data_IF_973406038780
#
_entry.id   IF_973406038780
#
_cell.length_a   1.000
_cell.length_b   1.000
_cell.length_c   1.000
_cell.angle_alpha   90.00
_cell.angle_beta   90.00
_cell.angle_gamma   90.00
#
_symmetry.space_group_name_H-M   'P 1'
#
loop_
_entity.id
_entity.type
_entity.pdbx_description
1 polymer ?
#
# COMPACT_ATOMS: atom_id res chain seq x y z
N UNK A 1 -10.83 17.20 8.74
CA UNK A 1 -11.31 15.95 8.53
C UNK A 1 -12.85 15.88 8.65
N UNK A 2 -13.58 15.90 7.73
CA UNK A 2 -15.15 15.90 7.59
C UNK A 2 -15.40 15.64 6.61
N UNK A 3 -16.88 15.08 6.03
CA UNK A 3 -17.41 14.68 5.12
C UNK A 3 -17.17 13.55 4.51
N UNK A 4 -16.00 12.25 5.21
CA UNK A 4 -15.90 11.25 4.57
C UNK A 4 -16.52 10.49 5.60
N UNK A 5 -17.60 9.76 5.43
CA UNK A 5 -18.51 8.97 6.36
C UNK A 5 -17.27 7.30 5.91
N UNK A 6 -16.12 7.31 6.82
CA UNK A 6 -15.29 6.16 6.84
C UNK A 6 -16.19 4.57 6.31
N UNK A 7 -17.40 4.79 6.98
CA UNK A 7 -18.57 3.78 7.44
C UNK A 7 -18.95 3.57 5.81
N UNK A 8 -18.59 4.21 4.86
CA UNK A 8 -19.87 3.76 3.56
C UNK A 8 -18.66 3.72 2.09
N UNK A 9 -17.62 3.92 2.27
CA UNK A 9 -16.11 3.44 0.83
C UNK A 9 -17.01 2.54 0.49
N UNK A 10 -17.27 2.44 -1.04
CA UNK A 10 -17.99 0.82 -1.48
C UNK A 10 -16.63 0.43 -2.78
N UNK A 11 -15.99 -0.69 -2.84
CA UNK A 11 -15.33 -0.69 -3.98
C UNK A 11 -15.39 -0.51 -5.38
N UNK A 12 -17.01 -0.24 -5.46
CA UNK A 12 -17.26 0.04 -7.09
C UNK A 12 -16.94 1.84 -6.77
N UNK A 13 -16.83 2.81 -6.09
CA UNK A 13 -16.85 4.47 -5.63
C UNK A 13 -15.44 4.32 -5.91
N UNK A 14 -14.29 3.48 -5.61
CA UNK A 14 -12.91 3.57 -5.99
C UNK A 14 -12.65 2.95 -7.00
N UNK A 15 -13.33 1.89 -7.82
CA UNK A 15 -12.74 1.72 -8.90
C UNK A 15 -13.07 2.48 -9.79
N UNK A 16 -14.57 3.24 -9.67
CA UNK A 16 -15.08 4.02 -10.98
C UNK A 16 -14.37 5.62 -10.39
N UNK A 17 -13.68 5.61 -9.57
CA UNK A 17 -12.86 7.14 -9.04
C UNK A 17 -10.97 6.79 -9.84
N UNK A 18 -10.65 5.31 -9.55
CA UNK A 18 -9.61 5.08 -10.64
C UNK A 18 -9.70 5.15 -12.04
N UNK A 19 -10.57 4.88 -12.35
CA UNK A 19 -11.19 5.27 -14.28
C UNK A 19 -11.01 6.45 -14.29
N UNK A 20 -12.01 7.82 -13.52
CA UNK A 20 -11.59 8.82 -14.49
C UNK A 20 -10.22 9.51 -13.95
N UNK A 21 -9.34 8.64 -13.15
CA UNK A 21 -7.79 9.47 -12.73
C UNK A 21 -7.31 9.09 -14.28
N UNK A 22 -7.32 7.54 -14.96
CA UNK A 22 -7.08 7.06 -15.93
C UNK A 22 -7.27 7.90 -17.44
N UNK A 23 -8.65 8.77 -16.98
CA UNK A 23 -8.67 9.35 -18.36
C UNK A 23 -8.37 10.72 -18.08
N UNK A 24 -8.38 11.34 -16.97
CA UNK A 24 -7.59 12.50 -16.57
C UNK A 24 -5.98 12.51 -17.15
N UNK A 25 -5.64 11.66 -16.77
CA UNK A 25 -4.02 11.29 -17.57
C UNK A 25 -3.96 11.22 -19.26
N UNK A 26 -5.25 10.53 -19.97
CA UNK A 26 -4.99 10.27 -21.41
C UNK A 26 -5.39 12.37 -22.11
N UNK A 27 -6.39 12.75 -21.14
CA UNK A 27 -7.11 14.09 -21.69
C UNK A 27 -6.48 15.24 -21.41
N UNK A 28 -5.12 15.29 -20.25
CA UNK A 28 -3.81 15.95 -19.59
C UNK A 28 -3.07 16.06 -21.01
N UNK A 29 -2.60 14.66 -21.42
CA UNK A 29 -1.94 15.11 -22.76
C UNK A 29 -2.44 15.88 -24.18
N UNK A 30 -3.64 15.87 -24.34
CA UNK A 30 -4.29 16.39 -25.39
C UNK A 30 -4.50 17.81 -25.34
N UNK A 31 -4.32 18.54 -24.05
CA UNK A 31 -4.66 19.82 -23.25
C UNK A 31 -5.73 20.48 -23.92
N UNK A 32 -6.86 19.26 -23.77
CA UNK A 32 -8.15 19.96 -23.16
C UNK A 32 -8.69 20.20 -21.79
N UNK A 33 -8.79 21.21 -21.79
CA UNK A 33 -8.92 22.40 -20.63
C UNK A 33 -10.47 22.19 -19.98
N UNK A 34 -11.34 22.28 -20.95
CA UNK A 34 -12.74 21.85 -20.32
C UNK A 34 -13.08 20.40 -19.98
N UNK A 35 -12.24 19.55 -20.49
CA UNK A 35 -12.77 18.12 -20.03
C UNK A 35 -11.70 17.94 -18.67
N UNK A 36 -10.56 18.29 -18.58
CA UNK A 36 -10.03 17.98 -17.09
C UNK A 36 -10.97 18.72 -16.16
N UNK A 37 -11.52 19.71 -16.30
CA UNK A 37 -12.40 20.80 -15.70
C UNK A 37 -13.50 19.52 -15.10
N UNK A 38 -14.34 19.29 -16.43
CA UNK A 38 -15.43 18.14 -15.74
C UNK A 38 -15.00 16.86 -15.28
N UNK A 39 -13.95 16.19 -15.36
CA UNK A 39 -13.31 15.15 -14.85
C UNK A 39 -13.14 14.78 -13.67
N UNK A 40 -12.73 16.46 -13.34
CA UNK A 40 -11.78 16.53 -11.88
C UNK A 40 -13.24 16.66 -11.09
N UNK A 41 -14.41 17.55 -11.70
CA UNK A 41 -15.91 17.70 -10.63
C UNK A 41 -16.56 16.14 -10.28
N UNK A 42 -16.34 15.08 -11.39
CA UNK A 42 -16.81 14.03 -10.86
C UNK A 42 -16.07 12.64 -10.41
N UNK A 43 -14.88 13.37 -10.28
CA UNK A 43 -13.65 12.71 -9.69
C UNK A 43 -14.06 13.09 -8.21
N UNK A 44 -14.41 14.47 -7.80
CA UNK A 44 -14.38 15.23 -6.48
C UNK A 44 -16.05 14.73 -6.05
N UNK A 45 -17.01 14.27 -6.56
CA UNK A 45 -18.49 14.12 -6.47
C UNK A 45 -18.56 12.66 -6.02
N UNK A 46 -17.31 11.58 -6.67
CA UNK A 46 -17.37 9.63 -5.64
C UNK A 46 -15.92 10.35 -4.52
N UNK A 47 -15.45 11.17 -4.73
CA UNK A 47 -14.60 10.76 -3.48
C UNK A 47 -14.47 12.54 -3.02
N UNK A 48 -15.23 12.75 -1.91
CA UNK A 48 -15.35 14.11 -1.45
C UNK A 48 -14.24 14.48 -0.56
N UNK A 49 -13.42 15.55 -1.19
CA UNK A 49 -12.62 16.44 -0.20
C UNK A 49 -12.99 18.04 0.13
N UNK A 50 -12.32 18.23 0.87
CA UNK A 50 -12.53 19.96 1.47
C UNK A 50 -12.66 20.85 0.61
N UNK A 51 -11.78 20.58 -0.27
CA UNK A 51 -11.28 21.71 -1.78
C UNK A 51 -11.56 20.67 -2.96
N UNK A 52 -12.50 21.53 -4.08
CA UNK A 52 -12.81 21.59 -5.40
C UNK A 52 -11.31 22.19 -6.43
N UNK A 53 -9.92 21.28 -6.02
CA UNK A 53 -9.27 21.78 -6.80
C UNK A 53 -9.19 21.04 -8.64
N UNK A 54 -8.84 21.50 -9.47
CA UNK A 54 -8.42 20.76 -10.85
C UNK A 54 -7.51 19.69 -10.49
N UNK A 55 -7.27 18.98 -11.15
CA UNK A 55 -6.90 17.96 -11.09
C UNK A 55 -5.85 17.45 -12.26
N UNK A 56 -4.65 18.49 -12.25
CA UNK A 56 -4.33 18.39 -13.64
C UNK A 56 -2.59 18.37 -13.12
N UNK A 57 -1.90 17.78 -14.05
CA UNK A 57 -0.25 17.56 -13.62
C UNK A 57 0.27 15.96 -12.88
N UNK A 58 0.96 15.76 -13.31
CA UNK A 58 1.64 14.13 -12.98
C UNK A 58 1.70 14.12 -11.40
N UNK A 59 2.07 15.34 -10.72
CA UNK A 59 1.81 15.08 -9.15
C UNK A 59 0.60 15.06 -8.37
N UNK A 60 -0.18 15.50 -9.45
CA UNK A 60 -1.52 15.73 -8.77
C UNK A 60 -2.16 14.55 -8.59
N UNK A 61 -2.27 14.17 -9.95
CA UNK A 61 -2.54 13.00 -10.60
C UNK A 61 -1.91 11.17 -9.81
N UNK A 62 -0.47 11.81 -9.18
CA UNK A 62 0.21 10.60 -8.33
C UNK A 62 -0.07 10.45 -7.18
N UNK A 63 -0.49 11.85 -6.49
CA UNK A 63 -1.45 11.90 -5.03
C UNK A 63 -2.72 11.45 -4.90
N UNK A 64 -3.26 11.73 -5.63
CA UNK A 64 -4.96 10.84 -6.18
C UNK A 64 -4.94 9.49 -6.30
N UNK A 65 -3.88 8.82 -7.00
CA UNK A 65 -3.65 7.75 -7.24
C UNK A 65 -3.40 7.49 -6.00
N UNK A 66 -2.70 7.58 -5.20
CA UNK A 66 -1.83 7.12 -3.72
C UNK A 66 -3.12 7.57 -2.44
N UNK A 67 -3.58 8.33 -2.90
CA UNK A 67 -4.99 8.32 -1.76
C UNK A 67 -6.00 7.12 -2.11
N UNK A 68 -6.72 6.85 -3.25
CA UNK A 68 -7.52 6.12 -3.74
C UNK A 68 -6.52 4.47 -3.31
N UNK A 69 -5.37 4.04 -2.90
CA UNK A 69 -4.86 2.82 -2.49
C UNK A 69 -5.22 3.15 -1.36
N UNK A 70 -4.78 3.93 -0.30
CA UNK A 70 -5.00 4.08 0.81
C UNK A 70 -6.42 3.45 1.63
N UNK A 71 -7.48 4.15 0.53
CA UNK A 71 -8.86 3.97 0.60
C UNK A 71 -9.40 2.65 0.25
N UNK A 72 -8.54 1.65 -0.76
CA UNK A 72 -8.98 0.62 -0.90
C UNK A 72 -8.19 -0.54 0.45
N UNK A 73 -7.16 0.22 0.80
CA UNK A 73 -6.43 -1.13 2.00
C UNK A 73 -7.64 -0.72 3.28
N UNK A 74 -8.00 0.88 3.28
CA UNK A 74 -9.05 0.99 4.03
C UNK A 74 -10.34 -0.04 4.37
N UNK A 75 -10.69 0.23 2.79
CA UNK A 75 -11.89 -0.82 3.05
C UNK A 75 -12.32 -2.05 2.88
N UNK A 76 -10.93 -3.00 2.28
CA UNK A 76 -10.30 -4.56 2.71
C UNK A 76 -10.31 -4.28 4.69
N UNK A 77 -9.63 -3.41 5.53
CA UNK A 77 -9.88 -3.72 6.41
C UNK A 77 -11.12 -3.02 7.31
N UNK A 78 -12.00 -3.00 6.68
CA UNK A 78 -13.19 -2.63 7.17
C UNK A 78 -14.28 -3.60 7.00
N UNK A 79 -13.80 -4.61 5.63
CA UNK A 79 -14.45 -5.72 5.73
C UNK A 79 -14.01 -6.97 6.30
N UNK A 80 -12.74 -6.59 6.97
CA UNK A 80 -12.11 -7.69 7.99
C UNK A 80 -13.04 -7.53 9.09
N UNK A 81 -13.03 -6.48 10.08
CA UNK A 81 -13.95 -5.81 11.01
C UNK A 81 -15.01 -6.34 11.12
N UNK A 82 -15.86 -6.41 9.99
CA UNK A 82 -17.34 -6.89 9.90
C UNK A 82 -17.51 -8.77 10.06
N UNK A 83 -16.25 -9.30 9.39
CA UNK A 83 -15.81 -10.86 9.58
C UNK A 83 -15.61 -11.16 11.03
N UNK A 84 -15.01 -10.08 11.68
CA UNK A 84 -14.75 -10.50 13.22
C UNK A 84 -16.30 -10.05 13.88
N UNK A 85 -16.72 -9.16 13.39
CA UNK A 85 -18.36 -8.61 14.23
C UNK A 85 -19.44 -10.14 14.17
N UNK A 86 -19.02 -10.96 13.17
CA UNK A 86 -19.66 -11.99 12.46
C UNK A 86 -19.53 -13.40 13.35
N UNK A 87 -18.00 -13.45 13.96
CA UNK A 87 -17.54 -14.49 14.94
C UNK A 87 -18.26 -14.44 16.10
N UNK A 88 -19.15 -15.23 16.75
CA UNK A 88 -20.18 -15.62 17.25
C UNK A 88 -19.27 -15.86 19.11
N UNK A 89 -18.30 -16.43 18.56
CA UNK A 89 -17.37 -16.88 19.76
C UNK A 89 -17.48 -16.07 20.97
N UNK A 90 -18.02 -15.87 22.10
CA UNK A 90 -17.50 -14.94 23.11
C UNK A 90 -16.34 -15.14 23.95
N UNK A 91 -16.09 -16.13 24.06
CA UNK A 91 -14.92 -16.62 24.72
C UNK A 91 -13.10 -15.84 24.12
N UNK A 92 -12.92 -15.99 22.68
CA UNK A 92 -11.73 -15.29 22.57
C UNK A 92 -11.78 -14.04 22.65
N UNK A 93 -10.51 -13.62 22.90
CA UNK A 93 -10.31 -12.46 23.32
C UNK A 93 -10.48 -11.08 22.10
N UNK A 94 -10.56 -9.96 22.18
CA UNK A 94 -11.06 -8.98 21.27
C UNK A 94 -9.71 -8.64 20.18
N UNK A 95 -8.45 -9.12 20.64
CA UNK A 95 -7.10 -8.43 19.90
C UNK A 95 -7.06 -10.21 19.65
N UNK A 96 -7.39 -11.24 19.85
CA UNK A 96 -7.61 -12.68 19.22
C UNK A 96 -7.65 -13.03 17.88
N UNK A 97 -8.87 -12.43 18.12
CA UNK A 97 -10.71 -11.89 17.14
C UNK A 97 -9.60 -11.67 15.95
N UNK A 98 -9.04 -10.35 15.84
CA UNK A 98 -8.55 -9.16 14.85
C UNK A 98 -6.90 -10.58 14.17
N UNK A 99 -6.30 -10.88 15.18
CA UNK A 99 -4.84 -11.53 14.87
C UNK A 99 -6.15 -12.58 13.75
N UNK A 100 -6.91 -13.22 14.23
CA UNK A 100 -7.42 -14.70 13.75
C UNK A 100 -8.08 -14.05 12.19
N UNK A 101 -8.52 -12.85 11.95
CA UNK A 101 -8.91 -12.03 11.19
C UNK A 101 -8.03 -11.84 9.99
N UNK A 102 -6.40 -11.99 10.34
CA UNK A 102 -5.45 -11.64 9.48
C UNK A 102 -5.18 -12.88 8.44
N UNK A 103 -5.95 -14.18 8.77
CA UNK A 103 -5.48 -15.16 7.89
C UNK A 103 -4.16 -15.42 7.81
N UNK A 104 -2.88 -15.30 8.75
CA UNK A 104 -1.41 -15.75 8.69
C UNK A 104 -1.32 -15.88 9.77
N UNK A 105 0.37 -16.94 9.98
CA UNK A 105 0.64 -16.68 11.38
C UNK A 105 1.95 -15.46 11.57
N UNK A 106 2.10 -15.13 12.11
CA UNK A 106 3.39 -13.83 12.85
C UNK A 106 3.75 -14.70 14.31
N UNK A 107 5.31 -15.09 14.04
CA UNK A 107 5.81 -15.78 14.95
C UNK A 107 6.75 -14.84 14.95
N UNK A 108 6.98 -13.83 16.72
CA UNK A 108 8.29 -13.28 16.91
C UNK A 108 9.42 -13.83 16.88
N UNK A 109 10.12 -13.30 15.87
CA UNK A 109 12.00 -13.30 15.94
C UNK A 109 12.87 -12.63 17.62
N UNK A 110 12.80 -13.67 17.99
CA UNK A 110 13.69 -13.04 19.08
C UNK A 110 15.20 -12.43 18.89
N UNK A 111 16.05 -11.45 19.39
CA UNK A 111 16.87 -11.48 18.92
C UNK A 111 18.09 -11.95 19.18
N UNK A 112 18.45 -13.25 19.73
CA UNK A 112 19.03 -14.06 19.90
C UNK A 112 18.98 -14.98 18.53
N UNK A 113 18.37 -15.22 17.68
CA UNK A 113 18.29 -15.71 16.27
C UNK A 113 19.63 -15.34 15.24
N UNK A 114 20.04 -16.00 14.36
CA UNK A 114 20.87 -15.55 13.91
C UNK A 114 20.00 -15.22 12.29
N UNK A 115 18.60 -15.65 11.97
CA UNK A 115 17.73 -14.86 10.99
C UNK A 115 17.61 -13.19 11.68
N UNK A 116 17.67 -13.08 12.74
CA UNK A 116 16.97 -11.42 13.17
C UNK A 116 18.70 -10.78 12.90
N UNK A 117 19.65 -11.28 13.52
CA UNK A 117 20.78 -10.81 13.21
C UNK A 117 21.10 -10.39 11.74
N UNK A 118 21.00 -11.22 11.06
CA UNK A 118 20.96 -11.23 9.45
C UNK A 118 20.55 -10.28 9.13
N UNK A 119 18.37 -9.78 9.63
CA UNK A 119 17.89 -8.92 8.84
C UNK A 119 18.64 -7.12 9.52
N UNK A 120 18.99 -7.44 10.88
CA UNK A 120 19.40 -6.00 11.56
C UNK A 120 20.91 -5.71 10.73
N UNK A 121 21.77 -6.50 10.27
CA UNK A 121 23.12 -6.49 10.07
C UNK A 121 22.73 -5.98 8.68
N UNK A 122 21.32 -6.56 7.94
CA UNK A 122 21.09 -5.58 6.44
C UNK A 122 20.99 -4.73 6.69
N UNK A 123 19.97 -4.29 7.79
CA UNK A 123 19.60 -3.14 7.59
C UNK A 123 20.28 -1.93 8.18
N UNK A 124 21.22 -2.50 9.26
CA UNK A 124 22.24 -1.35 9.43
C UNK A 124 23.21 -0.90 8.25
N UNK A 125 23.67 -1.92 7.17
CA UNK A 125 24.51 -1.44 6.12
C UNK A 125 23.86 -0.58 5.22
N UNK A 126 22.25 -0.62 5.07
CA UNK A 126 21.28 0.34 3.90
C UNK A 126 20.41 1.09 4.59
N UNK A 127 20.08 1.62 5.89
CA UNK A 127 18.96 2.30 6.54
C UNK A 127 20.11 3.38 6.75
N UNK A 128 19.08 3.99 8.03
CA UNK A 128 19.44 5.23 8.72
C UNK A 128 19.86 4.59 10.04
N UNK A 129 21.16 5.23 10.59
CA UNK A 129 21.85 5.53 12.11
C UNK A 129 21.13 6.00 13.28
N UNK A 130 19.55 6.45 12.34
CA UNK A 130 18.41 7.50 13.09
C UNK A 130 17.46 6.95 13.15
N UNK A 131 17.13 5.05 12.74
CA UNK A 131 16.13 4.46 13.11
C UNK A 131 16.92 2.94 13.81
N UNK A 132 16.05 2.36 14.34
CA UNK A 132 15.99 1.01 15.11
C UNK A 132 15.28 -0.28 14.89
N UNK A 133 15.38 -1.05 14.57
CA UNK A 133 14.38 -2.28 14.30
C UNK A 133 13.92 -2.70 15.75
N UNK A 134 12.74 -2.47 16.13
CA UNK A 134 12.08 -3.01 17.29
C UNK A 134 12.07 -4.00 17.19
N UNK A 135 10.97 -4.80 16.05
CA UNK A 135 10.63 -5.82 16.05
C UNK A 135 10.43 -6.78 14.10
N UNK A 136 10.82 -7.76 14.51
CA UNK A 136 10.87 -8.49 13.07
C UNK A 136 9.86 -9.69 13.61
N UNK A 137 8.70 -10.36 12.92
CA UNK A 137 7.67 -10.92 12.65
C UNK A 137 8.00 -12.18 11.03
N UNK A 138 8.40 -12.88 10.81
CA UNK A 138 8.61 -13.70 9.91
C UNK A 138 7.57 -14.13 9.84
N UNK A 139 7.01 -14.43 8.09
CA UNK A 139 5.67 -14.69 7.83
C UNK A 139 5.69 -16.04 6.65
N UNK A 140 5.55 -17.31 7.08
CA UNK A 140 5.66 -18.52 6.46
C UNK A 140 4.68 -18.49 5.34
N UNK A 141 5.43 -17.46 4.08
CA UNK A 141 4.71 -17.83 2.61
C UNK A 141 4.94 -19.27 1.96
N UNK A 142 4.44 -20.10 1.18
CA UNK A 142 4.80 -21.03 0.34
C UNK A 142 4.53 -20.34 -1.05
N UNK A 143 5.65 -19.92 -1.21
CA UNK A 143 5.97 -19.06 -2.65
C UNK A 143 6.92 -20.30 -3.87
N UNK A 144 5.48 -21.50 -4.62
CA UNK A 144 6.50 -22.26 -5.25
C UNK A 144 6.65 -21.71 -6.53
N UNK A 145 6.05 -21.47 -7.14
CA UNK A 145 6.06 -20.92 -8.81
C UNK A 145 7.78 -20.69 -9.44
N UNK A 146 8.24 -19.79 -8.35
CA UNK A 146 9.29 -19.58 -8.77
C UNK A 146 11.30 -19.87 -8.05
N UNK A 147 10.56 -20.97 -7.21
CA UNK A 147 11.66 -21.53 -6.54
C UNK A 147 13.07 -21.99 -7.39
N UNK A 148 12.40 -22.29 -8.49
CA UNK A 148 13.52 -22.73 -9.38
C UNK A 148 14.62 -21.42 -10.33
N UNK A 149 13.85 -20.00 -10.29
CA UNK A 149 14.69 -19.38 -10.96
C UNK A 149 15.95 -18.80 -10.30
N UNK A 150 16.98 -18.48 -10.81
CA UNK A 150 17.97 -17.82 -10.17
C UNK A 150 17.69 -16.44 -9.35
N UNK A 151 18.54 -15.78 -8.82
CA UNK A 151 18.64 -14.38 -8.44
C UNK A 151 17.35 -13.92 -7.29
N UNK A 152 17.29 -14.83 -6.64
CA UNK A 152 16.22 -14.36 -5.00
C UNK A 152 16.75 -13.18 -4.60
N UNK A 153 16.15 -12.37 -4.32
CA UNK A 153 16.84 -11.07 -3.24
C UNK A 153 15.84 -10.84 -2.36
N UNK A 154 16.45 -10.83 -1.17
CA UNK A 154 16.02 -10.04 -0.01
C UNK A 154 15.93 -8.45 -0.14
N UNK A 155 14.62 -7.94 -0.23
CA UNK A 155 13.90 -6.49 -0.87
C UNK A 155 13.51 -6.03 0.46
N UNK A 156 13.82 -4.77 0.41
CA UNK A 156 12.78 -3.89 1.71
C UNK A 156 11.56 -3.75 0.60
N UNK A 157 10.33 -3.03 1.52
CA UNK A 157 8.90 -2.80 0.86
C UNK A 157 8.02 -2.30 2.19
N UNK A 158 7.99 -0.43 1.47
CA UNK A 158 7.21 0.26 2.43
C UNK A 158 5.59 0.29 2.36
N UNK A 159 4.97 -0.09 3.35
CA UNK A 159 3.55 0.11 3.59
C UNK A 159 3.66 0.93 4.46
N UNK A 160 2.06 1.88 4.44
CA UNK A 160 1.16 2.72 4.91
C UNK A 160 1.02 1.85 6.36
N UNK A 161 1.10 2.12 7.32
CA UNK A 161 0.27 1.67 8.90
C UNK A 161 -0.98 1.33 8.21
N UNK A 162 -1.99 1.92 7.57
CA UNK A 162 -3.04 1.73 7.10
C UNK A 162 -3.56 0.36 6.42
N UNK A 163 -2.29 0.30 5.33
CA UNK A 163 -2.04 -0.95 4.47
C UNK A 163 -1.25 -2.31 5.17
N UNK A 164 -0.81 -2.34 6.30
CA UNK A 164 -0.34 -3.65 6.68
C UNK A 164 -1.17 -4.61 6.81
N UNK A 165 -2.43 -4.73 7.69
CA UNK A 165 -3.97 -5.48 7.50
C UNK A 165 -3.89 -6.55 6.34
N UNK A 166 -4.47 -5.41 5.13
CA UNK A 166 -4.93 -5.76 3.60
C UNK A 166 -2.91 -6.58 3.03
N UNK A 167 -2.49 -5.94 3.58
CA UNK A 167 -1.36 -7.09 3.28
C UNK A 167 -1.06 -7.90 3.82
N UNK A 168 -0.87 -7.72 4.90
CA UNK A 168 -1.01 -9.72 6.01
C UNK A 168 -1.94 -10.37 4.92
N UNK A 169 -3.39 -10.31 5.01
CA UNK A 169 -4.49 -10.97 4.88
C UNK A 169 -4.01 -11.31 3.26
N UNK A 170 -3.98 -10.48 2.43
CA UNK A 170 -4.03 -10.63 0.59
C UNK A 170 -2.37 -10.58 -0.37
N UNK A 171 -1.50 -10.81 0.85
CA UNK A 171 -0.13 -10.60 0.66
C UNK A 171 -0.13 -9.30 -0.26
N UNK A 172 1.12 -9.09 -0.92
CA UNK A 172 1.33 -7.33 -1.87
C UNK A 172 0.47 -7.61 -3.05
N UNK A 173 -0.01 -6.83 -3.48
CA UNK A 173 -0.78 -6.66 -4.39
C UNK A 173 0.29 -5.60 -5.63
N UNK A 174 -0.45 -5.48 -6.73
CA UNK A 174 -0.02 -4.45 -7.63
C UNK A 174 -0.80 -3.34 -7.57
N UNK A 175 -0.05 -2.24 -7.14
CA UNK A 175 -1.20 -1.27 -7.03
C UNK A 175 -0.91 -0.10 -8.13
N UNK A 176 -2.61 0.13 -8.24
CA UNK A 176 -2.72 0.76 -9.18
C UNK A 176 -2.47 1.91 -9.69
N UNK A 177 -1.56 2.59 -8.91
CA UNK A 177 -1.26 4.30 -8.19
C UNK A 177 0.26 4.46 -9.48
N UNK A 178 1.09 3.42 -10.06
CA UNK A 178 1.90 3.47 -10.29
C UNK A 178 2.00 3.59 -12.32
N UNK A 179 2.48 3.98 -12.85
CA UNK A 179 2.54 4.56 -14.55
C UNK A 179 2.71 3.25 -15.10
N UNK A 180 3.32 2.29 -14.26
CA UNK A 180 3.38 0.87 -14.82
C UNK A 180 2.73 -0.28 -13.48
N UNK A 181 1.65 -0.60 -13.87
CA UNK A 181 1.04 -1.81 -13.18
C UNK A 181 2.42 -2.90 -12.39
N UNK A 182 2.90 -2.76 -11.39
CA UNK A 182 4.19 -2.91 -10.65
C UNK A 182 3.84 -3.51 -8.98
N UNK A 183 4.71 -3.83 -8.42
CA UNK A 183 5.17 -3.80 -6.75
C UNK A 183 6.89 -3.18 -6.66
N UNK A 184 6.93 -2.14 -6.30
CA UNK A 184 8.40 -1.53 -6.05
C UNK A 184 9.03 -2.31 -4.82
N UNK A 185 10.17 -2.41 -5.19
CA UNK A 185 10.63 -2.77 -3.77
C UNK A 185 12.27 -2.03 -4.23
N UNK A 186 13.22 -2.21 -2.60
CA UNK A 186 14.26 -1.16 -2.50
C UNK A 186 15.24 -2.31 -1.63
N UNK A 187 16.61 -1.76 -2.26
CA UNK A 187 17.79 -2.51 -1.52
C UNK A 187 17.84 -1.33 -0.49
N UNK A 188 17.63 0.22 -0.57
CA UNK A 188 17.68 0.66 -0.09
C UNK A 188 16.76 0.86 1.38
N UNK A 189 16.74 1.02 2.63
CA UNK A 189 16.31 1.18 3.85
C UNK A 189 16.24 2.56 4.55
N UNK A 190 16.95 3.55 4.05
CA UNK A 190 17.49 4.74 4.52
C UNK A 190 16.11 5.66 4.47
N UNK A 191 15.55 5.39 3.52
CA UNK A 191 13.90 6.10 3.59
C UNK A 191 13.05 5.88 4.22
N UNK A 192 12.73 5.28 4.91
CA UNK A 192 11.99 4.10 6.06
C UNK A 192 11.86 5.17 7.25
N UNK A 193 13.16 5.68 7.68
CA UNK A 193 13.64 6.65 8.84
C UNK A 193 13.04 8.47 8.34
N UNK A 194 12.37 8.34 7.40
CA UNK A 194 11.63 9.69 7.47
C UNK A 194 12.03 11.02 7.17
N UNK A 195 13.46 11.25 6.31
CA UNK A 195 13.79 12.47 6.04
C UNK A 195 14.16 12.51 4.72
N UNK A 196 13.16 13.27 4.39
CA UNK A 196 12.75 14.14 2.78
C UNK A 196 12.00 13.35 1.96
N UNK A 197 11.31 13.28 0.92
CA UNK A 197 10.66 13.03 0.36
C UNK A 197 11.22 12.37 -1.15
N UNK A 198 10.98 10.82 -1.10
CA UNK A 198 11.46 10.03 -2.38
C UNK A 198 12.22 10.91 -3.85
N UNK A 199 13.05 11.04 -4.37
CA UNK A 199 13.13 11.58 -5.39
C UNK A 199 12.70 10.76 -6.53
N UNK A 200 12.44 11.31 -7.02
CA UNK A 200 11.43 10.73 -8.28
C UNK A 200 12.13 9.66 -9.26
N UNK A 201 13.58 10.08 -9.11
CA UNK A 201 14.60 9.55 -10.02
C UNK A 201 14.99 7.83 -9.66
N UNK A 202 14.91 7.40 -8.78
CA UNK A 202 15.51 6.29 -7.92
C UNK A 202 14.52 5.16 -8.04
N UNK A 203 12.84 5.20 -8.90
CA UNK A 203 12.46 4.40 -9.11
C UNK A 203 12.81 3.25 -10.18
N UNK A 204 13.96 2.33 -9.34
CA UNK A 204 14.36 1.21 -10.41
C UNK A 204 13.14 0.53 -10.59
N UNK A 205 12.32 0.96 -11.73
CA UNK A 205 11.77 0.16 -12.58
C UNK A 205 12.64 -1.08 -13.30
N UNK A 206 13.53 -2.04 -12.12
CA UNK A 206 13.35 -3.09 -13.64
C UNK A 206 12.38 -4.15 -13.27
N UNK A 207 11.75 -3.52 -14.06
CA UNK A 207 10.41 -4.19 -14.87
C UNK A 207 10.72 -5.21 -15.71
N UNK A 208 11.08 -6.55 -14.96
CA UNK A 208 10.78 -7.66 -15.98
C UNK A 208 9.59 -7.86 -16.72
N UNK A 209 9.25 -7.68 -17.67
CA UNK A 209 8.08 -7.79 -18.07
C UNK A 209 7.62 -9.52 -17.99
N UNK A 210 6.06 -9.32 -17.44
CA UNK A 210 5.54 -10.98 -17.36
C UNK A 210 5.02 -11.10 -18.58
#
# INVERSE_FOLDING_TARGET
LGKIPFRKLSFGQITSASKLLNELENVGKDNKPGDVRRLSSQFHALIPRIFFLIIAGENMLYRKRELLSILNDIAVAQTMRRKIKALKDKYLHPIDKKYASLQCTLDYLDTSTSERQLVEEYFAAVGSDSCEILHVWPRAVKFRPHMKTSNHKLLWYEAAPSAVASILMNELRIKLHCYVKCIYFTADAYWFCGREPVPEKELLCDGVPV
#
